data_IF_323543695844
#
_entry.id   IF_323543695844
#
_cell.length_a   1.000
_cell.length_b   1.000
_cell.length_c   1.000
_cell.angle_alpha   90.00
_cell.angle_beta   90.00
_cell.angle_gamma   90.00
#
_symmetry.space_group_name_H-M   'P 1'
#
loop_
_entity.id
_entity.type
_entity.pdbx_description
1 polymer ?
#
# COMPACT_ATOMS: atom_id res chain seq x y z
N UNK A 1 -20.14 -19.17 -9.64
CA UNK A 1 -19.54 -17.69 -8.87
C UNK A 1 -17.72 -18.37 -9.08
N UNK A 2 -17.14 -17.64 -10.50
CA UNK A 2 -15.40 -18.01 -10.21
C UNK A 2 -14.99 -17.13 -9.10
N UNK A 3 -14.17 -17.85 -8.15
CA UNK A 3 -13.60 -16.85 -7.23
C UNK A 3 -11.96 -17.00 -7.88
N UNK A 4 -12.29 -15.57 -8.60
CA UNK A 4 -10.98 -14.73 -8.78
C UNK A 4 -9.63 -14.76 -7.81
N UNK A 5 -8.98 -16.21 -7.77
CA UNK A 5 -8.07 -15.91 -6.91
C UNK A 5 -7.25 -14.70 -7.23
N UNK A 6 -7.07 -13.56 -6.75
CA UNK A 6 -5.85 -12.69 -7.19
C UNK A 6 -4.55 -13.07 -7.19
N UNK A 7 -4.52 -12.85 -8.96
CA UNK A 7 -2.90 -13.31 -9.35
C UNK A 7 -2.08 -12.40 -7.58
N UNK A 8 -1.26 -13.23 -7.46
CA UNK A 8 -0.30 -12.30 -6.82
C UNK A 8 0.28 -11.17 -6.98
N UNK A 9 0.61 -9.91 -6.48
CA UNK A 9 1.44 -8.74 -6.87
C UNK A 9 0.15 -8.27 -7.87
N UNK A 10 -0.79 -8.06 -8.20
CA UNK A 10 -1.48 -6.75 -9.13
C UNK A 10 -2.61 -6.12 -7.96
N UNK A 11 -2.34 -4.98 -7.96
CA UNK A 11 -2.99 -3.79 -6.60
C UNK A 11 -3.89 -3.59 -8.29
N UNK A 12 -5.17 -3.42 -7.65
CA UNK A 12 -6.38 -3.18 -8.26
C UNK A 12 -6.98 -1.50 -7.74
N UNK A 13 -6.79 -0.98 -8.92
CA UNK A 13 -7.34 0.79 -8.43
C UNK A 13 -8.71 0.51 -8.98
N UNK A 14 -9.64 1.21 -8.07
CA UNK A 14 -11.35 1.89 -7.95
C UNK A 14 -11.49 3.02 -7.55
N UNK A 15 -12.32 3.84 -7.85
CA UNK A 15 -12.63 5.20 -7.19
C UNK A 15 -13.86 4.52 -5.72
N UNK A 16 -13.81 4.50 -4.38
CA UNK A 16 -14.25 4.53 -3.26
C UNK A 16 -15.25 5.68 -2.93
N UNK A 17 -15.98 5.03 -2.17
CA UNK A 17 -17.27 6.04 -1.68
C UNK A 17 -16.58 7.54 -1.09
N UNK A 18 -17.17 8.97 -2.38
CA UNK A 18 -16.84 9.50 -1.91
C UNK A 18 -15.95 10.31 -2.62
N UNK A 19 -15.05 9.60 -4.06
CA UNK A 19 -14.40 10.03 -4.94
C UNK A 19 -12.80 9.60 -5.00
N UNK A 20 -12.74 8.80 -3.59
CA UNK A 20 -11.23 8.28 -3.26
C UNK A 20 -10.73 7.68 -3.73
N UNK A 21 -9.26 7.36 -4.65
CA UNK A 21 -8.64 6.61 -5.17
C UNK A 21 -8.67 5.31 -4.03
N UNK A 22 -8.65 4.59 -4.11
CA UNK A 22 -8.38 2.84 -3.77
C UNK A 22 -7.91 1.83 -4.20
N UNK A 23 -6.61 1.89 -3.94
CA UNK A 23 -5.59 0.38 -4.64
C UNK A 23 -5.99 -1.01 -4.09
N UNK A 24 -6.01 -2.16 -4.04
CA UNK A 24 -6.72 -3.36 -3.02
C UNK A 24 -5.56 -4.42 -3.64
N UNK A 25 -5.02 -5.12 -2.96
CA UNK A 25 -4.26 -6.17 -3.07
C UNK A 25 -4.22 -7.37 -2.09
N UNK A 26 -3.67 -8.70 -2.32
CA UNK A 26 -3.11 -9.46 -1.12
C UNK A 26 -1.89 -9.26 -0.92
N UNK A 27 -1.26 -9.22 0.50
CA UNK A 27 0.23 -9.31 0.90
C UNK A 27 0.51 -10.95 0.64
N UNK A 28 1.48 -11.70 0.82
CA UNK A 28 2.60 -12.72 0.93
C UNK A 28 1.58 -13.84 1.55
N UNK A 29 1.14 -12.75 2.97
CA UNK A 29 -0.31 -14.22 4.03
C UNK A 29 -1.55 -14.44 3.31
N UNK A 30 -1.78 -13.87 2.05
CA UNK A 30 -2.78 -13.68 1.34
C UNK A 30 -3.93 -12.65 1.88
N UNK A 31 -3.72 -11.91 2.77
CA UNK A 31 -3.97 -11.13 4.04
C UNK A 31 -4.64 -9.36 2.76
N UNK A 32 -6.04 -9.35 2.92
CA UNK A 32 -6.47 -8.15 1.90
C UNK A 32 -6.26 -6.76 2.43
N UNK A 33 -5.33 -6.36 1.81
CA UNK A 33 -4.87 -5.00 2.21
C UNK A 33 -5.47 -3.13 1.49
N UNK A 34 -5.38 -2.45 1.60
CA UNK A 34 -6.03 -1.26 0.64
C UNK A 34 -4.85 -0.16 0.79
N UNK A 35 -4.29 0.60 -0.19
CA UNK A 35 -3.52 2.23 -0.60
C UNK A 35 -4.90 2.70 -0.34
N UNK A 36 -5.22 3.56 0.49
CA UNK A 36 -6.39 4.74 0.42
C UNK A 36 -6.43 6.22 0.72
N UNK A 37 -7.06 7.01 -0.17
CA UNK A 37 -6.68 9.12 0.18
C UNK A 37 -6.91 8.72 1.42
N UNK A 38 -5.64 9.30 2.28
CA UNK A 38 -6.11 9.68 4.10
C UNK A 38 -6.81 10.85 4.12
N UNK A 39 -6.48 11.53 5.42
CA UNK A 39 -7.32 13.16 5.30
C UNK A 39 -5.84 13.45 5.41
N UNK A 40 -5.93 14.76 4.64
CA UNK A 40 -4.89 15.70 4.59
C UNK A 40 -4.33 16.04 5.94
N UNK A 41 -2.49 16.20 6.38
CA UNK A 41 -2.36 16.85 7.29
C UNK A 41 -1.49 18.24 7.43
N UNK A 42 -2.26 19.15 7.52
CA UNK A 42 -2.02 20.44 7.36
C UNK A 42 -2.30 20.46 6.07
N UNK A 43 -1.40 21.05 5.26
CA UNK A 43 -0.90 20.87 3.57
C UNK A 43 -0.81 20.02 3.19
N UNK A 44 -0.54 18.81 3.48
CA UNK A 44 0.37 17.79 3.20
C UNK A 44 -1.09 16.66 2.67
N UNK A 45 -1.06 16.47 1.58
CA UNK A 45 -1.98 14.88 1.03
C UNK A 45 -1.21 14.14 2.64
N UNK A 46 -2.17 12.61 2.14
CA UNK A 46 -1.70 11.98 3.08
C UNK A 46 -2.69 10.09 2.13
N UNK A 47 -1.62 8.99 2.78
CA UNK A 47 -2.19 7.61 2.06
C UNK A 47 -2.52 6.84 3.68
N UNK A 48 -4.08 5.90 3.51
CA UNK A 48 -3.97 5.27 4.37
C UNK A 48 -3.30 3.71 3.45
N UNK A 49 -2.36 3.13 4.67
CA UNK A 49 -2.04 1.95 3.67
C UNK A 49 -2.09 0.32 4.77
N UNK A 50 -2.33 -0.38 4.39
CA UNK A 50 -2.05 -1.69 5.38
C UNK A 50 -3.37 -2.78 4.81
N UNK A 51 -3.89 -3.67 6.33
CA UNK A 51 -5.15 -4.46 6.38
C UNK A 51 -6.09 -3.62 6.22
N UNK A 52 -7.06 -4.40 5.39
CA UNK A 52 -8.37 -3.91 5.44
C UNK A 52 -9.58 -3.63 6.84
N UNK A 53 -8.93 -5.07 7.57
CA UNK A 53 -9.67 -4.80 8.70
C UNK A 53 -8.79 -4.62 10.31
N UNK A 54 -7.46 -4.29 9.69
CA UNK A 54 -7.08 -4.19 11.05
C UNK A 54 -6.09 -2.53 10.65
N UNK A 55 -5.13 -2.55 12.08
CA UNK A 55 -4.18 -1.06 11.86
C UNK A 55 -3.52 -0.73 10.56
N UNK A 56 -3.72 0.52 10.08
CA UNK A 56 -3.61 1.17 9.10
C UNK A 56 -2.11 1.87 9.01
N UNK A 57 -1.08 2.06 8.64
CA UNK A 57 -0.47 3.07 8.57
C UNK A 57 -0.77 4.54 7.67
N UNK A 58 -0.71 6.26 7.99
CA UNK A 58 -0.59 7.29 7.46
C UNK A 58 0.78 7.70 7.03
N UNK A 59 0.74 7.59 5.85
CA UNK A 59 1.60 8.03 5.65
C UNK A 59 1.41 9.36 4.49
N UNK A 60 2.43 10.54 4.89
CA UNK A 60 2.61 11.35 3.71
C UNK A 60 4.03 11.24 2.66
N UNK A 61 3.86 12.70 1.61
CA UNK A 61 4.58 12.06 0.45
C UNK A 61 6.21 12.10 1.18
N UNK A 62 6.60 12.73 2.10
CA UNK A 62 8.02 12.35 2.78
C UNK A 62 7.96 10.77 3.00
N UNK A 63 7.46 10.26 4.22
CA UNK A 63 7.76 9.30 4.57
C UNK A 63 7.23 7.81 3.55
N UNK A 64 6.17 8.55 2.29
CA UNK A 64 6.11 7.45 1.46
C UNK A 64 7.42 7.20 0.63
N UNK A 65 8.25 8.19 0.04
CA UNK A 65 9.24 8.20 -0.44
C UNK A 65 10.06 7.31 -0.05
N UNK A 66 10.62 7.39 1.75
CA UNK A 66 11.40 6.77 2.29
C UNK A 66 11.08 5.13 1.90
N UNK A 67 9.93 4.95 2.48
CA UNK A 67 9.54 3.76 2.10
C UNK A 67 9.45 3.63 1.06
N UNK A 68 9.33 3.89 -0.14
CA UNK A 68 8.87 3.57 -1.27
C UNK A 68 11.05 2.75 -1.72
N UNK A 69 11.92 4.03 -1.18
CA UNK A 69 13.02 4.06 -1.42
C UNK A 69 13.53 1.70 -1.31
N UNK A 70 13.15 1.67 0.63
CA UNK A 70 13.35 0.84 0.92
C UNK A 70 12.56 -0.12 0.69
N UNK A 71 11.30 -0.54 0.08
CA UNK A 71 10.67 -1.30 -0.92
C UNK A 71 11.09 -1.81 -2.11
N UNK A 72 11.80 -0.64 -3.02
CA UNK A 72 12.21 -1.06 -4.03
C UNK A 72 13.66 -1.63 -4.02
N UNK A 73 14.77 -1.63 -2.70
CA UNK A 73 15.61 -2.66 -2.40
C UNK A 73 15.39 -3.65 -2.22
N UNK A 74 14.80 -3.62 -1.47
CA UNK A 74 13.64 -5.13 -1.25
C UNK A 74 13.75 -5.81 -2.38
N UNK A 75 12.58 -5.16 -3.02
CA UNK A 75 12.55 -6.31 -4.22
C UNK A 75 13.25 -6.45 -5.28
N UNK A 76 14.69 -5.62 -5.39
CA UNK A 76 15.82 -6.05 -6.16
C UNK A 76 16.93 -7.07 -5.24
N UNK A 77 16.90 -6.90 -4.10
CA UNK A 77 17.94 -7.58 -3.51
C UNK A 77 17.26 -8.83 -2.84
N UNK A 78 15.98 -8.64 -2.64
CA UNK A 78 15.02 -9.75 -1.50
C UNK A 78 15.57 -9.91 -0.31
N UNK A 79 16.55 -8.65 0.16
CA UNK A 79 16.69 -8.38 1.93
C UNK A 79 16.92 -6.88 2.10
N UNK A 80 16.91 -6.22 3.27
CA UNK A 80 16.63 -5.13 3.89
C UNK A 80 18.17 -4.84 4.12
N UNK A 81 19.00 -5.34 4.42
CA UNK A 81 20.27 -5.79 4.54
C UNK A 81 21.05 -4.17 3.61
N UNK A 82 21.39 -3.30 4.50
CA UNK A 82 22.47 -2.12 3.81
C UNK A 82 23.97 -3.13 3.62
N UNK A 83 24.09 -3.46 2.64
CA UNK A 83 25.63 -3.91 2.45
C UNK A 83 26.56 -2.89 2.25
N UNK A 84 27.35 -2.80 3.61
CA UNK A 84 27.86 -1.67 3.20
C UNK A 84 29.34 -2.29 2.26
#
# INVERSE_FOLDING_TARGET
MTETKGMPGRIRFRKGNRGRNIGKFNDASDRFCSIVDGTPQGSQPTIWLGFESGDRMLLNPHIARKVAEVLNRFAEKGTLDEQN
#
